data_IF_935316731414
#
_entry.id   IF_935316731414
#
_cell.length_a   1.000
_cell.length_b   1.000
_cell.length_c   1.000
_cell.angle_alpha   90.00
_cell.angle_beta   90.00
_cell.angle_gamma   90.00
#
_symmetry.space_group_name_H-M   'P 1'
#
loop_
_entity.id
_entity.type
_entity.pdbx_description
1 polymer ?
#
# COMPACT_ATOMS: atom_id res chain seq x y z
N UNK A 1 18.90 -28.14 -48.49
CA UNK A 1 18.99 -27.47 -47.48
C UNK A 1 19.73 -27.94 -46.32
N UNK A 2 20.18 -27.56 -45.54
CA UNK A 2 21.28 -27.99 -44.54
C UNK A 2 20.03 -28.00 -43.04
N UNK A 3 19.72 -29.00 -42.64
CA UNK A 3 19.06 -29.04 -41.40
C UNK A 3 19.12 -28.07 -40.41
N UNK A 4 20.91 -28.02 -40.12
CA UNK A 4 21.24 -27.58 -38.89
C UNK A 4 21.15 -26.18 -39.23
N UNK A 5 21.29 -25.69 -40.14
CA UNK A 5 21.00 -23.97 -40.20
C UNK A 5 19.64 -23.40 -39.62
N UNK A 6 18.50 -24.09 -40.11
CA UNK A 6 17.01 -24.10 -39.64
C UNK A 6 17.57 -24.17 -38.21
N UNK A 7 17.80 -25.15 -37.96
CA UNK A 7 17.80 -25.31 -36.04
C UNK A 7 18.12 -24.03 -35.47
N UNK A 8 19.46 -23.70 -36.05
CA UNK A 8 19.97 -22.40 -35.48
C UNK A 8 19.68 -21.18 -35.49
N UNK A 9 18.86 -21.09 -36.59
CA UNK A 9 17.97 -20.16 -36.44
C UNK A 9 16.53 -19.86 -35.93
N UNK A 10 15.80 -21.41 -35.44
CA UNK A 10 14.99 -21.34 -34.56
C UNK A 10 15.43 -21.10 -33.41
N UNK A 11 16.98 -21.58 -33.24
CA UNK A 11 17.24 -21.15 -31.52
C UNK A 11 17.42 -19.84 -31.37
N UNK A 12 18.15 -19.36 -32.31
CA UNK A 12 18.24 -17.79 -32.30
C UNK A 12 16.74 -16.40 -31.92
N UNK A 13 16.03 -17.41 -32.86
CA UNK A 13 14.46 -17.09 -32.62
C UNK A 13 13.54 -17.39 -31.25
N UNK A 14 14.13 -18.51 -30.96
CA UNK A 14 14.01 -18.71 -29.41
C UNK A 14 14.38 -17.79 -28.10
N UNK A 15 15.70 -17.29 -28.48
CA UNK A 15 16.33 -16.50 -27.52
C UNK A 15 16.19 -15.16 -27.34
N UNK A 16 15.78 -15.15 -28.89
CA UNK A 16 14.97 -13.35 -29.33
C UNK A 16 13.69 -13.09 -28.68
N UNK A 17 12.88 -13.99 -28.67
CA UNK A 17 11.37 -14.51 -27.79
C UNK A 17 11.83 -14.34 -26.88
N UNK A 18 12.54 -15.03 -25.62
CA UNK A 18 12.71 -15.09 -24.19
C UNK A 18 13.48 -13.68 -23.98
N UNK A 19 14.61 -13.39 -24.20
CA UNK A 19 15.35 -12.20 -24.05
C UNK A 19 13.72 -10.96 -24.00
N UNK A 20 12.99 -11.05 -25.29
CA UNK A 20 12.26 -10.06 -25.35
C UNK A 20 10.95 -9.74 -24.39
N UNK A 21 10.58 -11.20 -24.07
CA UNK A 21 10.08 -10.63 -22.60
C UNK A 21 10.33 -10.67 -21.56
N UNK A 22 11.47 -10.53 -21.45
CA UNK A 22 11.71 -9.93 -19.79
C UNK A 22 12.46 -8.30 -19.92
N UNK A 23 12.99 -8.20 -20.78
CA UNK A 23 13.30 -6.60 -21.28
C UNK A 23 11.83 -5.69 -21.63
N UNK A 24 10.97 -6.64 -22.61
CA UNK A 24 9.99 -5.58 -22.68
C UNK A 24 9.00 -4.88 -21.68
N UNK A 25 8.65 -5.28 -20.18
CA UNK A 25 8.47 -4.80 -19.90
C UNK A 25 8.87 -3.24 -19.10
N UNK A 26 9.99 -2.91 -19.71
CA UNK A 26 10.83 -1.86 -19.24
C UNK A 26 11.11 -0.82 -20.16
N UNK A 27 10.59 -1.55 -21.25
CA UNK A 27 10.72 -0.17 -22.42
C UNK A 27 9.40 0.05 -23.16
N UNK A 28 8.41 -1.13 -23.17
CA UNK A 28 7.39 -0.80 -23.41
C UNK A 28 6.04 -0.21 -22.62
N UNK A 29 6.64 -0.02 -21.50
CA UNK A 29 5.54 0.55 -20.38
C UNK A 29 4.44 1.83 -21.27
N UNK A 30 5.34 2.78 -21.54
CA UNK A 30 4.30 3.79 -22.48
C UNK A 30 3.57 3.31 -23.44
N UNK A 31 4.07 2.44 -24.28
CA UNK A 31 2.97 2.29 -25.41
C UNK A 31 2.74 1.17 -25.66
N UNK A 32 2.10 0.31 -24.68
CA UNK A 32 1.35 -0.50 -24.35
C UNK A 32 -0.20 -0.28 -24.07
N UNK A 33 -1.21 -0.85 -24.65
CA UNK A 33 -2.42 -0.87 -24.78
C UNK A 33 -2.54 -1.25 -23.22
N UNK A 34 -3.90 -0.57 -23.00
CA UNK A 34 -4.13 -0.86 -21.38
C UNK A 34 -4.74 -2.78 -21.26
N UNK A 35 -5.09 -3.48 -22.17
CA UNK A 35 -5.16 -4.39 -22.12
C UNK A 35 -3.68 -5.11 -21.76
N UNK A 36 -2.79 -4.71 -22.15
CA UNK A 36 -1.49 -5.46 -21.49
C UNK A 36 -0.23 -4.87 -20.41
N UNK A 37 -0.85 -3.60 -20.32
CA UNK A 37 -0.61 -2.92 -18.93
C UNK A 37 -0.66 -4.64 -17.84
N UNK A 38 0.47 -4.89 -17.30
CA UNK A 38 0.55 -5.85 -16.08
C UNK A 38 -0.34 -5.22 -14.76
N UNK A 39 -1.49 -5.72 -14.81
CA UNK A 39 -2.39 -5.01 -13.75
C UNK A 39 -1.55 -3.91 -12.76
N UNK A 40 -1.74 -2.39 -13.01
CA UNK A 40 -1.03 -1.86 -12.20
C UNK A 40 -2.14 -1.99 -11.02
N UNK A 41 -1.63 -1.91 -9.75
CA UNK A 41 -2.57 -2.21 -8.55
C UNK A 41 -3.06 -1.03 -8.40
N UNK A 42 -4.28 -1.22 -8.33
CA UNK A 42 -5.53 -0.11 -7.92
C UNK A 42 -5.02 0.71 -6.10
N UNK A 43 -4.46 1.97 -6.46
CA UNK A 43 -4.27 2.64 -5.14
C UNK A 43 -5.40 2.79 -4.42
N UNK A 44 -5.93 2.66 -3.39
CA UNK A 44 -6.96 2.66 -2.88
C UNK A 44 -6.92 3.74 -1.51
N UNK A 45 -7.65 4.90 -1.20
CA UNK A 45 -7.29 5.34 0.02
C UNK A 45 -8.38 5.22 1.16
N UNK A 46 -7.55 5.16 2.67
CA UNK A 46 -9.24 4.97 3.61
C UNK A 46 -8.20 5.01 4.68
N UNK A 47 -8.99 5.20 5.67
CA UNK A 47 -9.14 5.43 7.07
C UNK A 47 -8.56 4.45 7.64
N UNK A 48 -7.86 4.61 8.82
CA UNK A 48 -7.83 3.51 9.61
C UNK A 48 -8.61 3.31 10.78
N UNK A 49 -9.77 2.39 10.81
CA UNK A 49 -10.62 2.56 12.00
C UNK A 49 -10.45 1.72 13.26
N UNK A 50 -9.76 0.31 12.71
CA UNK A 50 -9.02 -0.21 13.44
C UNK A 50 -7.82 -0.46 13.56
N UNK A 51 -6.66 -0.94 14.57
CA UNK A 51 -5.81 -1.03 14.63
C UNK A 51 -5.69 -2.12 15.89
N UNK A 52 -5.46 -3.56 15.36
CA UNK A 52 -4.90 -5.35 16.33
C UNK A 52 -3.93 -5.86 16.17
N UNK A 53 -3.27 -5.99 16.84
CA UNK A 53 -1.91 -7.24 16.90
C UNK A 53 -2.27 -7.98 17.59
N UNK A 54 -2.05 -8.97 16.91
CA UNK A 54 -2.49 -10.24 17.50
C UNK A 54 -0.72 -11.24 17.26
N UNK A 55 -0.18 -11.38 18.07
CA UNK A 55 1.38 -11.97 18.20
C UNK A 55 2.26 -11.14 17.25
N UNK A 56 1.95 -12.04 16.16
CA UNK A 56 3.19 -12.01 15.23
C UNK A 56 2.43 -11.68 14.00
N UNK A 57 0.81 -11.40 13.98
CA UNK A 57 0.32 -10.42 12.59
C UNK A 57 -0.12 -9.07 13.45
N UNK A 58 -0.79 -8.42 12.13
CA UNK A 58 -1.53 -6.90 12.00
C UNK A 58 -2.61 -6.96 11.67
N UNK A 59 -3.14 -6.70 12.39
CA UNK A 59 -5.14 -6.59 11.88
C UNK A 59 -5.00 -4.88 11.61
N UNK A 60 -5.65 -4.50 10.08
CA UNK A 60 -6.17 -3.49 10.25
C UNK A 60 -7.43 -3.13 9.57
N UNK A 61 -8.52 -2.61 10.39
CA UNK A 61 -9.69 -2.05 9.41
C UNK A 61 -9.34 -0.87 8.86
N UNK A 62 -9.95 -0.95 7.38
CA UNK A 62 -9.71 -0.11 6.90
C UNK A 62 -10.71 0.58 6.36
N UNK A 63 -11.50 1.65 6.53
CA UNK A 63 -12.65 2.44 5.88
C UNK A 63 -12.67 2.78 4.47
N UNK A 64 -13.19 2.51 3.60
CA UNK A 64 -12.86 3.65 2.17
C UNK A 64 -14.38 3.91 1.91
N UNK A 65 -14.40 4.70 0.72
CA UNK A 65 -15.76 4.98 -0.23
C UNK A 65 -16.50 3.85 -0.48
N UNK A 66 -15.47 2.75 -0.89
CA UNK A 66 -16.22 1.44 -1.14
C UNK A 66 -16.64 0.06 -0.39
N UNK A 67 -16.49 0.68 1.02
CA UNK A 67 -16.46 0.01 1.87
C UNK A 67 -15.60 -0.36 3.18
N UNK A 68 -15.30 -1.33 3.68
CA UNK A 68 -14.18 -1.74 5.14
C UNK A 68 -13.90 -2.98 4.56
N UNK A 69 -12.49 -3.01 4.31
CA UNK A 69 -11.58 -4.18 4.52
C UNK A 69 -10.96 -4.56 5.86
N UNK A 70 -10.60 -5.67 5.65
CA UNK A 70 -9.89 -5.63 7.05
C UNK A 70 -8.35 -6.50 6.10
N UNK A 71 -7.40 -5.36 6.67
CA UNK A 71 -5.78 -5.84 6.13
C UNK A 71 -5.23 -6.69 7.46
N UNK A 72 -4.03 -8.13 6.62
CA UNK A 72 -3.74 -8.84 7.02
C UNK A 72 -2.22 -8.48 7.04
N UNK A 73 -1.26 -7.76 7.48
CA UNK A 73 0.30 -8.20 7.91
C UNK A 73 0.63 -8.86 8.63
N UNK A 74 1.82 -9.92 8.01
CA UNK A 74 2.35 -11.24 8.63
C UNK A 74 3.94 -10.81 9.00
N UNK A 75 4.18 -9.89 7.65
CA UNK A 75 5.84 -9.32 7.82
C UNK A 75 5.85 -7.84 8.33
N UNK A 76 7.12 -7.96 8.95
CA UNK A 76 7.66 -6.59 9.06
C UNK A 76 6.40 -5.86 10.25
N UNK A 77 5.61 -6.45 11.00
CA UNK A 77 4.43 -5.83 12.04
C UNK A 77 5.16 -5.01 12.72
N UNK A 78 6.65 -4.79 13.15
CA UNK A 78 6.98 -3.90 14.11
C UNK A 78 7.00 -2.90 13.48
N UNK A 79 7.51 -2.84 12.23
CA UNK A 79 7.55 -1.84 11.47
C UNK A 79 6.91 -0.82 11.24
N UNK A 80 5.45 -1.95 11.03
CA UNK A 80 3.90 -0.76 10.20
C UNK A 80 2.89 -0.97 11.32
N UNK A 81 3.24 -1.29 12.51
CA UNK A 81 2.81 -0.65 13.89
C UNK A 81 3.37 0.59 14.19
N UNK A 82 4.39 0.76 13.74
CA UNK A 82 5.06 1.86 14.46
C UNK A 82 4.69 2.82 13.59
N UNK A 83 4.29 2.87 12.59
CA UNK A 83 4.02 3.58 10.83
C UNK A 83 2.44 4.38 11.10
N UNK A 84 1.80 3.37 11.30
CA UNK A 84 0.26 3.42 11.24
C UNK A 84 -0.59 3.39 12.79
N UNK A 85 -1.08 4.74 12.43
CA UNK A 85 -1.94 4.47 13.79
C UNK A 85 -3.64 4.67 13.60
N UNK A 86 -4.54 4.42 14.24
CA UNK A 86 -5.70 4.60 14.46
C UNK A 86 -6.41 6.47 14.02
N UNK A 87 -6.98 6.30 12.87
CA UNK A 87 -7.41 7.31 12.32
C UNK A 87 -5.98 7.93 11.39
N UNK A 88 -5.45 7.13 11.13
CA UNK A 88 -4.58 7.64 10.20
C UNK A 88 -4.90 7.25 8.31
N UNK A 89 -5.02 8.05 7.23
CA UNK A 89 -5.15 7.73 5.98
C UNK A 89 -4.06 6.82 5.50
N UNK A 90 -4.72 5.67 4.98
CA UNK A 90 -3.40 4.76 4.56
C UNK A 90 -4.32 4.98 2.93
N UNK A 91 -2.81 5.31 2.09
CA UNK A 91 -2.64 4.43 0.97
C UNK A 91 -2.15 3.22 0.60
N UNK A 92 -3.51 2.32 -0.14
CA UNK A 92 -2.70 0.76 -0.05
C UNK A 92 -2.71 0.66 -1.63
N UNK A 93 -1.68 -0.32 -1.99
CA UNK A 93 -1.80 -0.43 -3.35
C UNK A 93 -2.56 -2.00 -3.59
N UNK A 94 -3.61 -2.44 -4.27
CA UNK A 94 -4.15 -3.56 -4.16
C UNK A 94 -4.25 -4.08 -5.43
N UNK A 95 -4.24 -5.55 -5.71
CA UNK A 95 -4.21 -6.37 -6.61
C UNK A 95 -5.71 -6.35 -7.36
N UNK A 96 -6.44 -6.29 -6.45
CA UNK A 96 -8.16 -6.06 -6.80
C UNK A 96 -8.85 -6.08 -5.29
N UNK A 97 -10.07 -4.88 -5.39
CA UNK A 97 -10.70 -4.71 -4.18
C UNK A 97 -11.39 -5.96 -3.58
N UNK A 98 -10.70 -6.59 -2.37
CA UNK A 98 -11.27 -7.24 -1.42
C UNK A 98 -11.56 -7.16 -0.07
N UNK A 99 -12.85 -8.00 0.35
CA UNK A 99 -13.28 -7.50 2.22
C UNK A 99 -12.20 -7.91 2.91
N UNK A 100 -11.14 -9.13 2.54
CA UNK A 100 -10.07 -9.31 3.55
C UNK A 100 -8.66 -9.53 2.51
N UNK A 101 -8.10 -8.61 3.17
CA UNK A 101 -6.51 -8.65 1.94
C UNK A 101 -5.35 -8.63 2.76
N UNK A 102 -4.26 -9.81 2.24
CA UNK A 102 -2.74 -10.23 2.78
C UNK A 102 -1.83 -9.04 1.95
N UNK A 103 -1.20 -8.92 3.25
CA UNK A 103 0.17 -8.58 3.06
C UNK A 103 -0.06 -7.26 1.93
N UNK A 104 -1.04 -6.19 1.64
CA UNK A 104 -0.84 -4.97 0.47
C UNK A 104 0.05 -4.18 1.03
N UNK A 105 0.49 -3.41 -0.25
CA UNK A 105 1.64 -2.84 -0.49
C UNK A 105 1.36 -1.30 0.35
N UNK A 106 1.83 -0.61 1.45
CA UNK A 106 1.55 0.50 1.62
C UNK A 106 2.44 1.38 0.95
N UNK A 107 1.78 2.58 0.18
CA UNK A 107 2.40 3.37 -0.92
C UNK A 107 2.56 4.87 0.11
N UNK A 108 2.11 5.03 1.06
CA UNK A 108 2.02 6.11 1.57
C UNK A 108 0.72 6.28 2.99
N UNK A 109 1.11 6.68 4.17
CA UNK A 109 1.02 6.88 5.16
C UNK A 109 0.41 8.78 5.33
N UNK A 110 -0.65 8.91 5.44
CA UNK A 110 -1.20 10.58 5.81
C UNK A 110 -1.65 9.75 7.38
N UNK A 111 -0.25 10.76 8.87
CA UNK A 111 -1.07 10.73 9.69
C UNK A 111 -2.24 12.60 9.76
N UNK A 112 -2.85 12.10 10.43
CA UNK A 112 -3.82 13.34 10.95
C UNK A 112 -2.58 14.18 11.91
N UNK A 113 -2.77 15.53 11.42
CA UNK A 113 -1.80 16.15 12.39
C UNK A 113 -2.11 16.72 13.28
N UNK A 114 -1.52 16.46 14.50
CA UNK A 114 -1.94 16.95 15.50
C UNK A 114 -2.00 18.39 15.87
N UNK A 115 -3.35 18.47 16.59
CA UNK A 115 -3.93 20.08 16.51
C UNK A 115 -2.61 20.65 17.35
N UNK A 116 -2.11 21.51 16.97
CA UNK A 116 -1.10 22.61 17.10
C UNK A 116 -1.44 22.74 19.11
N UNK A 117 -0.97 21.97 19.74
CA UNK A 117 -0.91 22.35 21.40
C UNK A 117 -1.55 24.19 21.25
N UNK A 118 -2.28 24.41 22.18
CA UNK A 118 -2.10 25.82 22.05
C UNK A 118 -0.79 26.29 23.28
N UNK A 119 -0.20 27.36 22.67
CA UNK A 119 1.01 27.93 23.61
C UNK A 119 0.62 27.94 24.77
N UNK A 120 0.87 27.56 25.72
CA UNK A 120 0.53 27.22 27.46
C UNK A 120 0.19 29.24 27.39
N UNK A 121 -0.79 29.70 27.40
CA UNK A 121 -0.95 31.45 27.94
C UNK A 121 -1.08 31.31 29.79
N UNK A 122 -0.46 31.05 30.39
CA UNK A 122 -0.38 31.33 31.84
C UNK A 122 -1.66 31.20 32.61
N UNK A 123 -1.98 29.83 33.55
CA UNK A 123 -2.94 29.95 34.74
C UNK A 123 -2.79 31.50 35.42
N UNK A 124 -4.38 31.66 35.12
CA UNK A 124 -4.73 32.70 36.27
C UNK A 124 -4.99 32.06 36.93
N UNK A 125 -4.05 31.65 38.64
CA UNK A 125 -4.69 31.55 39.45
C UNK A 125 -5.54 31.90 40.41
N UNK A 126 -6.60 30.56 40.32
CA UNK A 126 -7.89 30.91 41.09
C UNK A 126 -7.47 31.28 42.44
N UNK A 127 -7.79 31.77 43.35
CA UNK A 127 -8.00 31.42 45.23
C UNK A 127 -9.46 31.78 45.43
N UNK A 128 -10.22 31.03 45.90
CA UNK A 128 -10.87 31.12 47.31
C UNK A 128 -12.27 31.91 46.41
N UNK A 129 -13.43 31.04 46.62
CA UNK A 129 -14.51 30.53 47.96
C UNK A 129 -15.12 31.65 48.56
N UNK A 130 -16.53 31.28 49.21
CA UNK A 130 -17.75 32.02 50.05
C UNK A 130 -18.03 32.77 49.34
N UNK A 131 -19.55 32.64 48.85
CA UNK A 131 -21.09 33.21 49.03
C UNK A 131 -20.93 33.17 50.87
N UNK A 132 -22.21 33.55 51.24
CA UNK A 132 -23.52 34.61 50.61
C UNK A 132 -23.44 36.01 50.78
#
# INVERSE_FOLDING_TARGET
MKPWLVFLILLVGIALGVVGTIFAPDVAGPYLHEAFRIKKAETIDGEVVRKLREGDRLLLTVQTSQGSFLVTFKKKVAEIDLLVQQGDTLTLALRRYEPFVDEPVIERVRRLEPTPRPKAHALPSSPGAAAP
#
